data_IF_661889994641
#
_entry.id   IF_661889994641
#
_cell.length_a   1.000
_cell.length_b   1.000
_cell.length_c   1.000
_cell.angle_alpha   90.00
_cell.angle_beta   90.00
_cell.angle_gamma   90.00
#
_symmetry.space_group_name_H-M   'P 1'
#
loop_
_entity.id
_entity.type
_entity.pdbx_description
1 polymer ?
#
# COMPACT_ATOMS: atom_id res chain seq x y z
N UNK A 1 9.60 -8.39 -4.11
CA UNK A 1 9.36 -8.07 -5.38
C UNK A 1 8.08 -7.78 -5.31
N UNK A 2 7.49 -6.76 -6.48
CA UNK A 2 6.22 -6.52 -6.87
C UNK A 2 5.54 -7.82 -7.87
N UNK A 3 4.26 -8.01 -7.16
CA UNK A 3 3.71 -8.98 -8.06
C UNK A 3 2.37 -8.32 -8.10
N UNK A 4 2.13 -8.43 -9.98
CA UNK A 4 0.67 -8.42 -10.10
C UNK A 4 -0.40 -9.54 -10.03
N UNK A 5 -1.24 -9.03 -9.69
CA UNK A 5 -2.32 -9.97 -9.13
C UNK A 5 -3.78 -9.01 -9.36
N UNK A 6 -4.72 -9.58 -10.04
CA UNK A 6 -5.99 -9.24 -10.90
C UNK A 6 -6.11 -7.49 -10.98
N UNK A 7 -4.82 -7.27 -11.52
CA UNK A 7 -4.64 -5.97 -11.79
C UNK A 7 -4.33 -4.39 -11.09
N UNK A 8 -3.73 -5.30 -10.27
CA UNK A 8 -3.50 -4.86 -8.68
C UNK A 8 -1.33 -4.94 -8.46
N UNK A 9 -0.99 -3.76 -8.23
CA UNK A 9 0.35 -4.45 -7.68
C UNK A 9 0.42 -4.70 -6.30
N UNK A 10 0.89 -5.80 -5.97
CA UNK A 10 1.06 -6.26 -4.33
C UNK A 10 2.42 -6.35 -3.93
N UNK A 11 2.83 -5.43 -2.79
CA UNK A 11 4.04 -6.12 -2.53
C UNK A 11 4.02 -6.11 -0.78
N UNK A 12 4.33 -7.48 -0.34
CA UNK A 12 4.86 -7.75 0.89
C UNK A 12 5.87 -7.63 1.55
N UNK A 13 5.61 -6.77 2.71
CA UNK A 13 7.20 -6.59 3.75
C UNK A 13 7.15 -7.30 4.85
N UNK A 14 7.71 -7.66 5.67
CA UNK A 14 8.06 -8.35 6.96
C UNK A 14 9.27 -7.44 7.59
N UNK A 15 8.48 -7.33 8.85
CA UNK A 15 9.23 -6.22 9.61
C UNK A 15 9.31 -6.82 11.18
N UNK A 16 10.38 -6.72 11.56
CA UNK A 16 10.68 -7.19 12.66
C UNK A 16 10.05 -7.41 14.08
N UNK A 17 9.26 -6.22 14.26
CA UNK A 17 7.84 -5.89 15.02
C UNK A 17 6.57 -5.57 14.30
N UNK A 18 5.50 -4.91 15.14
CA UNK A 18 4.45 -3.87 14.65
C UNK A 18 4.93 -3.02 15.26
N UNK A 19 5.67 -2.34 15.80
CA UNK A 19 6.19 -0.52 15.64
C UNK A 19 6.62 -0.72 14.67
N UNK A 20 7.59 -1.45 14.18
CA UNK A 20 8.53 -1.20 12.55
C UNK A 20 7.20 -0.76 11.38
N UNK A 21 6.35 -1.80 11.26
CA UNK A 21 5.08 -2.08 10.44
C UNK A 21 5.03 -0.66 10.39
N UNK A 22 3.77 -0.32 11.62
CA UNK A 22 3.24 1.01 11.74
C UNK A 22 3.96 2.19 11.49
N UNK A 23 5.46 2.46 12.00
CA UNK A 23 6.07 2.92 11.66
C UNK A 23 6.30 3.53 9.67
N UNK A 24 6.37 2.58 9.64
CA UNK A 24 6.84 2.45 7.37
C UNK A 24 5.00 3.15 7.31
N UNK A 25 3.69 2.27 7.50
CA UNK A 25 2.45 2.71 7.35
C UNK A 25 2.72 4.14 7.49
N UNK A 26 2.89 5.11 7.90
CA UNK A 26 3.40 6.48 8.92
C UNK A 26 3.84 6.91 7.19
N UNK A 27 4.73 6.42 7.21
CA UNK A 27 5.61 6.97 5.82
C UNK A 27 4.60 7.23 4.62
N UNK A 28 4.11 6.19 4.26
CA UNK A 28 3.01 5.44 3.29
C UNK A 28 2.01 6.69 3.36
N UNK A 29 1.42 6.67 4.47
CA UNK A 29 0.59 7.88 4.55
C UNK A 29 0.48 9.33 3.82
N UNK A 30 1.70 9.68 4.16
CA UNK A 30 2.39 11.28 3.65
C UNK A 30 2.23 11.14 2.51
N UNK A 31 3.08 10.26 1.78
CA UNK A 31 3.46 9.89 0.30
C UNK A 31 1.99 10.26 -0.44
N UNK A 32 0.90 9.43 0.29
CA UNK A 32 -0.14 8.87 -0.37
C UNK A 32 -1.11 10.22 -0.10
N UNK A 33 -1.63 11.30 0.35
CA UNK A 33 -1.42 12.51 0.86
C UNK A 33 -1.09 13.51 -0.51
N UNK A 34 0.04 13.11 0.15
CA UNK A 34 0.80 14.31 -1.43
C UNK A 34 0.46 13.93 -2.74
N UNK A 35 0.06 12.48 -2.79
CA UNK A 35 -0.24 12.62 -4.57
C UNK A 35 -1.41 11.99 -4.83
N UNK A 36 -2.69 12.52 -3.85
CA UNK A 36 -3.77 12.05 -3.28
C UNK A 36 -4.58 11.00 -4.17
N UNK A 37 -3.61 9.57 -3.67
CA UNK A 37 -3.76 8.36 -4.45
C UNK A 37 -3.53 7.27 -2.86
N UNK A 38 -4.85 6.78 -2.54
CA UNK A 38 -4.83 6.21 -1.38
C UNK A 38 -4.48 4.31 -1.63
N UNK A 39 -4.10 3.60 -1.40
CA UNK A 39 -3.73 2.56 -1.65
C UNK A 39 -4.22 1.57 -0.58
N UNK A 40 -4.42 0.16 -0.46
CA UNK A 40 -5.21 -0.66 -0.04
C UNK A 40 -4.26 -0.66 1.08
N UNK A 41 -4.19 -0.94 1.96
CA UNK A 41 -3.26 -1.12 3.24
C UNK A 41 -4.22 -2.35 3.68
N UNK A 42 -3.25 -3.92 4.05
CA UNK A 42 -3.22 -4.52 5.14
C UNK A 42 -2.28 -5.59 6.10
N UNK A 43 -2.42 -5.32 7.47
CA UNK A 43 -1.11 -5.33 8.75
C UNK A 43 -1.61 -6.11 9.63
N UNK A 44 -0.92 -7.29 9.63
CA UNK A 44 -1.07 -8.43 10.77
C UNK A 44 -0.08 -8.62 11.71
N UNK A 45 0.13 -7.73 12.38
CA UNK A 45 1.36 -7.84 13.62
C UNK A 45 2.57 -7.49 13.21
N UNK A 46 3.85 -8.58 13.09
CA UNK A 46 4.98 -8.34 12.47
C UNK A 46 4.57 -8.65 10.51
N UNK A 47 3.54 -8.90 10.07
CA UNK A 47 3.65 -9.01 8.64
C UNK A 47 2.44 -7.82 7.67
N UNK A 48 3.13 -7.21 7.51
CA UNK A 48 2.59 -6.12 6.55
C UNK A 48 2.62 -6.15 4.89
N UNK A 49 1.36 -6.10 4.89
CA UNK A 49 0.89 -6.69 3.52
C UNK A 49 0.90 -5.60 2.54
N UNK A 50 1.27 -4.59 1.63
CA UNK A 50 0.88 -3.26 0.87
C UNK A 50 0.00 -3.50 -0.25
N UNK A 51 -1.42 -3.22 -0.70
CA UNK A 51 -1.93 -3.72 -1.95
C UNK A 51 -1.73 -2.64 -2.50
N UNK A 52 -1.26 -1.99 -3.53
CA UNK A 52 -1.22 -1.02 -4.30
C UNK A 52 -2.50 -1.53 -5.58
N UNK A 53 -2.98 -0.73 -5.26
CA UNK A 53 -4.52 -1.18 -6.67
C UNK A 53 -3.43 0.25 -7.71
N UNK A 54 -2.99 -0.29 -9.22
CA UNK A 54 -3.21 0.83 -9.87
C UNK A 54 -3.77 1.73 -9.69
N UNK A 55 -4.12 3.29 -9.92
CA UNK A 55 -5.11 4.15 -10.34
C UNK A 55 -4.77 3.44 -12.04
N UNK A 56 -6.33 2.03 -11.79
CA UNK A 56 -6.80 2.72 -12.75
C UNK A 56 -7.21 4.57 -12.80
N UNK A 57 -6.73 4.71 -13.81
CA UNK A 57 -7.57 6.07 -14.18
C UNK A 57 -8.75 5.98 -13.56
N UNK A 58 -9.26 6.97 -12.37
CA UNK A 58 -10.66 6.85 -12.45
C UNK A 58 -11.28 7.99 -13.26
N UNK A 59 -12.09 6.95 -14.18
CA UNK A 59 -12.29 7.50 -15.21
C UNK A 59 -12.44 8.23 -15.20
N UNK A 60 -11.39 9.76 -16.08
CA UNK A 60 -12.60 10.87 -16.93
C UNK A 60 -13.23 10.92 -17.42
N UNK A 61 -14.16 10.00 -17.54
CA UNK A 61 -15.40 9.65 -17.76
C UNK A 61 -16.51 10.23 -17.03
N UNK A 62 -16.79 11.17 -16.73
CA UNK A 62 -17.64 12.09 -17.09
C UNK A 62 -17.67 13.96 -16.60
#
# INVERSE_FOLDING_TARGET
>A
MWIEDNGKLVKSFEFSDFNEAISFLNEIQKICNEVNHHPEIYNCYNQGQVIFMYPRLTKQYH
#
